data_IF_782621981667
#
_entry.id   IF_782621981667
#
_cell.length_a   1.000
_cell.length_b   1.000
_cell.length_c   1.000
_cell.angle_alpha   90.00
_cell.angle_beta   90.00
_cell.angle_gamma   90.00
#
_symmetry.space_group_name_H-M   'P 1'
#
loop_
_entity.id
_entity.type
_entity.pdbx_description
1 polymer ?
#
# COMPACT_ATOMS: atom_id res chain seq x y z
N UNK A 1 16.11 9.83 1.67
CA UNK A 1 15.25 9.00 2.52
C UNK A 1 13.86 9.11 1.52
N UNK A 2 13.38 7.74 1.57
CA UNK A 2 12.10 7.27 0.89
C UNK A 2 10.96 7.61 1.90
N UNK A 3 10.46 8.12 1.78
CA UNK A 3 9.14 8.45 2.48
C UNK A 3 7.60 7.71 2.10
N UNK A 4 7.01 6.98 3.49
CA UNK A 4 5.92 6.42 2.78
C UNK A 4 5.13 7.03 1.96
N UNK A 5 4.88 8.35 1.65
CA UNK A 5 4.17 9.15 1.11
C UNK A 5 4.32 8.93 -0.55
N UNK A 6 5.72 9.03 -0.48
CA UNK A 6 6.07 8.60 -1.74
C UNK A 6 5.91 7.25 -2.43
N UNK A 7 6.16 6.55 -1.35
CA UNK A 7 5.42 4.80 -1.95
C UNK A 7 4.00 4.59 -2.34
N UNK A 8 3.18 5.79 -1.40
CA UNK A 8 1.76 5.71 -2.11
C UNK A 8 1.80 6.57 -2.88
N UNK A 9 2.29 7.51 -3.35
CA UNK A 9 2.10 8.64 -4.90
C UNK A 9 2.41 7.19 -6.00
N UNK A 10 3.80 6.58 -5.56
CA UNK A 10 3.87 5.84 -6.99
C UNK A 10 2.99 4.75 -7.01
N UNK A 11 2.16 4.21 -6.10
CA UNK A 11 1.15 2.97 -6.07
C UNK A 11 0.09 3.40 -6.62
N UNK A 12 -0.70 4.96 -6.55
CA UNK A 12 -1.19 5.39 -6.89
C UNK A 12 -1.86 5.92 -8.43
N UNK A 13 -0.08 6.11 -8.83
CA UNK A 13 0.10 7.11 -9.59
C UNK A 13 0.20 5.13 -10.97
N UNK A 14 0.31 4.23 -10.56
CA UNK A 14 0.27 2.76 -10.95
C UNK A 14 2.28 2.66 -11.63
N UNK A 15 2.98 3.10 -11.03
CA UNK A 15 4.57 3.63 -11.22
C UNK A 15 5.06 2.12 -10.79
N UNK A 16 4.65 0.88 -11.60
CA UNK A 16 5.29 -0.17 -10.47
C UNK A 16 7.08 -0.48 -10.61
N UNK A 17 7.58 0.03 -11.30
CA UNK A 17 8.73 0.15 -11.54
C UNK A 17 9.51 0.52 -10.54
N UNK A 18 9.02 2.72 -10.27
CA UNK A 18 9.13 3.21 -9.29
C UNK A 18 9.35 2.67 -7.96
N UNK A 19 7.65 2.35 -7.84
CA UNK A 19 7.17 1.64 -6.47
C UNK A 19 8.08 0.82 -6.01
N UNK A 20 8.77 -0.38 -6.95
CA UNK A 20 9.35 -1.42 -6.35
C UNK A 20 10.84 -1.03 -6.05
N UNK A 21 11.75 0.15 -6.50
CA UNK A 21 12.81 0.58 -5.92
C UNK A 21 12.75 1.08 -4.83
N UNK A 22 11.72 2.11 -4.66
CA UNK A 22 11.34 3.06 -3.72
C UNK A 22 10.87 2.02 -2.43
N UNK A 23 9.88 0.94 -2.51
CA UNK A 23 9.80 0.19 -1.43
C UNK A 23 11.02 -0.63 -0.79
N UNK A 24 12.18 -0.88 -1.67
CA UNK A 24 13.30 -1.62 -1.01
C UNK A 24 14.42 -0.80 -0.28
N UNK A 25 13.80 0.61 -0.87
CA UNK A 25 14.91 1.51 -0.25
C UNK A 25 14.10 1.78 1.13
N UNK A 26 12.88 2.03 1.18
CA UNK A 26 12.45 2.20 2.02
C UNK A 26 12.11 1.65 3.54
N UNK A 27 12.44 0.03 3.01
CA UNK A 27 12.52 -1.20 3.55
C UNK A 27 13.92 -1.24 4.35
N UNK A 28 14.85 -0.64 3.51
CA UNK A 28 16.55 -1.15 4.23
C UNK A 28 17.01 0.49 5.32
N UNK A 29 15.85 1.63 5.00
CA UNK A 29 15.91 2.45 5.70
C UNK A 29 15.00 2.55 6.98
N UNK A 30 13.83 1.90 6.91
CA UNK A 30 13.18 1.85 8.28
C UNK A 30 12.85 0.29 8.99
N UNK A 31 13.63 0.27 9.47
CA UNK A 31 14.09 -1.48 9.70
C UNK A 31 12.73 -1.86 11.08
N UNK A 32 12.56 -0.69 11.51
CA UNK A 32 11.24 -0.90 12.40
C UNK A 32 10.07 -0.43 12.48
N UNK A 33 9.24 -0.67 12.01
CA UNK A 33 8.23 -0.60 11.22
C UNK A 33 7.05 0.72 11.83
N UNK A 34 7.02 -0.12 13.43
CA UNK A 34 6.19 0.19 14.38
C UNK A 34 6.39 1.45 14.99
N UNK A 35 7.94 2.40 14.51
CA UNK A 35 7.88 3.69 15.06
C UNK A 35 8.32 4.53 13.60
N UNK A 36 7.22 4.29 12.77
CA UNK A 36 7.27 5.21 11.58
C UNK A 36 6.44 6.51 11.78
N UNK A 37 6.71 7.27 12.19
CA UNK A 37 5.79 8.42 12.11
C UNK A 37 4.26 8.75 11.09
N UNK A 38 3.43 9.34 11.59
CA UNK A 38 2.38 9.51 10.73
C UNK A 38 2.65 10.96 9.32
N UNK A 39 2.33 10.05 8.20
CA UNK A 39 2.33 11.03 7.23
C UNK A 39 1.86 12.41 7.41
N UNK A 40 2.23 13.73 7.11
CA UNK A 40 1.36 15.00 6.82
C UNK A 40 0.45 15.56 6.18
N UNK A 41 0.27 14.52 5.36
CA UNK A 41 -0.70 14.81 3.78
C UNK A 41 -2.02 14.64 4.86
N UNK A 42 -2.73 16.05 3.30
CA UNK A 42 -4.39 15.87 3.79
C UNK A 42 -4.66 15.70 2.85
N UNK A 43 -3.85 14.52 2.00
CA UNK A 43 -4.65 13.82 0.90
C UNK A 43 -5.31 12.39 1.27
N UNK A 44 -6.85 12.53 1.27
CA UNK A 44 -7.28 10.84 2.41
C UNK A 44 -6.60 9.68 1.43
N UNK A 45 -6.33 9.93 -0.16
CA UNK A 45 -5.89 8.65 -0.79
C UNK A 45 -4.86 8.38 -0.70
N UNK A 46 -4.07 9.67 -0.31
CA UNK A 46 -2.22 9.36 -0.37
C UNK A 46 -2.31 8.59 1.05
N UNK A 47 -2.86 8.99 2.35
CA UNK A 47 -3.05 8.69 3.52
C UNK A 47 -3.56 7.18 3.82
N UNK A 48 -4.31 6.67 2.79
CA UNK A 48 -4.72 5.26 2.84
C UNK A 48 -4.05 4.31 2.34
N UNK A 49 -3.32 4.94 1.09
CA UNK A 49 -2.69 4.04 0.70
C UNK A 49 -1.16 3.53 1.51
N UNK A 50 -0.99 4.99 2.26
CA UNK A 50 0.50 4.84 3.03
C UNK A 50 0.88 3.90 4.36
N UNK A 51 -0.97 3.94 5.15
CA UNK A 51 -1.56 3.48 5.69
C UNK A 51 -1.41 1.80 5.41
N UNK A 52 -2.14 1.42 4.24
CA UNK A 52 -2.28 0.26 3.47
C UNK A 52 -0.99 -0.88 3.33
N UNK A 53 0.11 0.02 2.70
CA UNK A 53 1.23 -0.42 2.17
C UNK A 53 2.26 -0.60 3.62
N UNK A 54 2.27 0.14 4.75
CA UNK A 54 3.05 0.21 5.35
C UNK A 54 2.30 -0.95 6.88
N UNK A 55 1.15 -1.23 6.99
CA UNK A 55 0.69 -2.12 7.23
C UNK A 55 0.68 -3.91 6.57
N UNK A 56 1.29 -3.61 5.20
CA UNK A 56 1.23 -4.99 4.54
C UNK A 56 2.55 -5.22 4.75
N UNK A 57 3.61 -4.03 4.19
CA UNK A 57 4.78 -4.66 5.13
C UNK A 57 5.12 -4.94 6.30
N UNK A 58 4.85 -4.71 7.21
CA UNK A 58 4.79 -5.07 8.95
C UNK A 58 3.84 -6.64 8.57
N UNK A 59 3.25 -6.62 8.21
CA UNK A 59 2.49 -8.04 7.92
C UNK A 59 3.51 -9.41 7.38
N UNK A 60 3.55 -8.98 6.51
CA UNK A 60 5.17 -9.69 5.62
C UNK A 60 6.16 -9.79 6.73
N UNK A 61 7.03 -8.86 6.93
CA UNK A 61 7.71 -8.88 7.93
C UNK A 61 8.20 -9.71 9.48
N UNK A 62 6.74 -9.93 9.93
CA UNK A 62 6.00 -10.31 11.31
C UNK A 62 6.45 -9.10 12.21
N UNK A 63 6.42 -8.01 11.65
CA UNK A 63 6.09 -6.67 12.74
C UNK A 63 5.27 -6.00 12.82
N UNK A 64 5.20 -5.60 13.83
CA UNK A 64 3.84 -4.76 14.14
C UNK A 64 3.64 -3.12 13.37
N UNK A 65 2.42 -3.12 12.90
CA UNK A 65 2.51 -1.48 12.15
C UNK A 65 2.60 -0.80 13.09
N UNK A 66 2.78 0.99 12.63
CA UNK A 66 2.30 1.79 13.38
C UNK A 66 1.00 2.01 14.36
N UNK A 67 0.82 2.45 15.10
CA UNK A 67 -0.04 2.76 15.99
C UNK A 67 -1.04 3.48 15.06
N UNK A 68 -0.65 4.66 14.42
CA UNK A 68 -1.54 5.45 13.58
C UNK A 68 -1.84 4.83 12.45
N UNK A 69 -1.73 3.80 11.84
CA UNK A 69 -2.06 3.23 10.71
C UNK A 69 -3.73 2.57 10.92
N UNK A 70 -3.78 1.72 12.42
CA UNK A 70 -5.21 1.45 11.92
C UNK A 70 -6.16 2.24 12.04
N UNK A 71 -5.80 3.36 12.35
CA UNK A 71 -6.94 4.75 12.56
C UNK A 71 -7.46 5.27 11.06
N UNK A 72 -6.90 4.57 10.28
CA UNK A 72 -7.14 5.05 8.97
C UNK A 72 -7.76 4.11 7.73
N UNK A 73 -8.98 4.79 7.98
CA UNK A 73 -10.22 3.80 7.44
C UNK A 73 -10.28 3.97 5.56
N UNK A 74 -11.23 3.27 5.33
CA UNK A 74 -11.36 2.97 3.86
C UNK A 74 -11.56 4.05 3.12
N UNK A 75 -11.47 3.69 1.83
CA UNK A 75 -11.62 5.43 0.77
C UNK A 75 -13.01 4.90 0.53
N UNK A 76 -13.89 6.03 0.13
CA UNK A 76 -15.52 6.06 -0.64
C UNK A 76 -15.54 5.51 -1.36
N UNK A 77 -14.76 5.52 -2.24
CA UNK A 77 -14.42 4.56 -3.92
C UNK A 77 -13.71 3.67 -3.99
N UNK A 78 -13.95 2.57 -4.27
CA UNK A 78 -12.84 1.61 -4.73
C UNK A 78 -11.98 2.29 -5.96
N UNK A 79 -10.34 1.71 -5.86
CA UNK A 79 -9.62 2.16 -6.33
C UNK A 79 -8.11 0.63 -6.77
N UNK A 80 -8.07 0.88 -7.71
CA UNK A 80 -7.15 -0.20 -8.62
C UNK A 80 -5.80 0.10 -8.78
N UNK A 81 -4.85 -0.42 -8.08
CA UNK A 81 -3.29 -0.18 -8.21
C UNK A 81 -3.31 -0.98 -9.39
N UNK A 82 -3.65 -1.64 -10.24
CA UNK A 82 -3.34 -1.88 -11.21
C UNK A 82 -4.23 -1.49 -12.70
N UNK A 83 -3.37 -0.88 -13.72
CA UNK A 83 -3.73 -0.21 -14.78
C UNK A 83 -4.78 -1.33 -15.52
N UNK A 84 -4.33 -2.10 -15.79
CA UNK A 84 -4.57 -3.65 -16.46
C UNK A 84 -5.74 -3.94 -15.70
N UNK A 85 -6.26 -4.22 -14.70
CA UNK A 85 -7.36 -4.88 -13.62
C UNK A 85 -8.82 -3.91 -14.03
N UNK A 86 -8.35 -2.89 -15.16
CA UNK A 86 -9.89 -1.67 -15.04
C UNK A 86 -10.19 -2.51 -16.92
N UNK A 87 -9.33 -3.11 -17.32
CA UNK A 87 -9.94 -4.15 -18.75
C UNK A 87 -9.89 -5.38 -18.53
N UNK A 88 -9.44 -5.69 -17.61
CA UNK A 88 -9.44 -7.56 -17.41
C UNK A 88 -10.21 -8.07 -16.56
N UNK A 89 -11.23 -8.58 -16.78
CA UNK A 89 -12.36 -8.85 -15.61
C UNK A 89 -11.64 -9.74 -14.63
N UNK A 90 -10.87 -10.99 -15.20
CA UNK A 90 -10.78 -11.78 -14.03
C UNK A 90 -9.44 -11.58 -12.99
N UNK A 91 -8.84 -10.51 -13.80
CA UNK A 91 -7.86 -9.91 -12.91
C UNK A 91 -7.83 -8.78 -12.28
N UNK A 92 -9.60 -8.22 -12.38
CA UNK A 92 -10.39 -7.19 -11.85
C UNK A 92 -11.07 -8.12 -10.62
N UNK A 93 -11.88 -9.35 -10.77
CA UNK A 93 -11.92 -10.22 -10.01
C UNK A 93 -11.21 -10.45 -8.60
N UNK A 94 -10.01 -11.54 -9.35
CA UNK A 94 -8.52 -11.64 -8.45
C UNK A 94 -8.30 -10.27 -7.16
N UNK A 95 -8.10 -9.11 -7.91
CA UNK A 95 -8.23 -8.01 -6.66
C UNK A 95 -8.93 -7.65 -6.36
N UNK A 96 -10.15 -8.00 -6.55
CA UNK A 96 -11.06 -7.19 -5.63
C UNK A 96 -11.75 -8.59 -4.35
N UNK A 97 -11.06 -9.56 -4.67
CA UNK A 97 -11.70 -10.67 -3.50
C UNK A 97 -10.60 -11.14 -2.70
N UNK A 98 -8.92 -10.95 -3.30
CA UNK A 98 -8.17 -11.62 -3.18
C UNK A 98 -6.98 -10.57 -3.12
N UNK A 99 -6.78 -9.16 -2.63
CA UNK A 99 -5.99 -8.20 -2.68
C UNK A 99 -5.64 -8.28 -1.23
N UNK A 100 -4.46 -8.18 -0.53
CA UNK A 100 -3.96 -8.54 0.97
C UNK A 100 -4.58 -7.30 1.32
N UNK A 101 -4.92 -8.07 2.62
CA UNK A 101 -6.07 -7.45 4.20
C UNK A 101 -5.99 -5.87 3.91
N UNK A 102 -4.78 -5.77 3.79
CA UNK A 102 -4.52 -4.11 4.51
C UNK A 102 -4.94 -3.11 3.48
N UNK A 103 -5.01 -3.82 2.40
CA UNK A 103 -5.37 -3.02 0.89
C UNK A 103 -6.94 -3.09 1.16
N UNK A 104 -6.97 -4.39 1.17
CA UNK A 104 -8.78 -4.56 0.77
C UNK A 104 -9.60 -3.85 1.59
N UNK A 105 -9.10 -4.33 2.78
CA UNK A 105 -10.05 -2.89 3.54
C UNK A 105 -10.09 -2.27 3.98
N UNK A 106 -9.35 -0.91 2.99
CA UNK A 106 -9.46 0.29 2.18
C UNK A 106 -9.86 0.66 1.27
N UNK A 107 -10.44 -0.54 0.42
CA UNK A 107 -10.80 -0.45 -1.07
C UNK A 107 -9.68 -0.18 -1.80
N UNK A 108 -8.47 -0.98 -1.54
CA UNK A 108 -7.51 -0.68 -2.55
C UNK A 108 -7.42 -2.25 -3.09
N UNK A 109 -7.09 -2.24 -4.51
CA UNK A 109 -7.38 -3.15 -5.09
C UNK A 109 -6.42 -3.80 -5.66
N UNK A 110 -5.28 -4.85 -5.42
CA UNK A 110 -3.99 -5.20 -6.27
C UNK A 110 -4.26 -6.98 -5.83
N UNK A 111 -3.26 -7.68 -6.96
CA UNK A 111 -3.59 -8.87 -6.79
C UNK A 111 -2.68 -8.94 -5.32
N UNK A 112 -2.75 -10.67 -4.66
CA UNK A 112 -2.25 -11.40 -3.37
C UNK A 112 -0.62 -11.11 -4.22
N UNK A 113 -0.33 -10.76 -4.60
CA UNK A 113 0.90 -11.23 -4.76
C UNK A 113 1.41 -9.53 -5.09
N UNK A 114 0.61 -8.72 -4.55
CA UNK A 114 1.31 -7.39 -4.67
C UNK A 114 2.50 -6.91 -4.02
N UNK A 115 3.33 -6.45 -4.12
CA UNK A 115 4.97 -5.97 -3.95
C UNK A 115 5.48 -7.23 -2.77
N UNK A 116 5.18 -8.39 -3.64
CA UNK A 116 5.38 -9.48 -2.74
C UNK A 116 7.33 -10.06 -2.46
N UNK A 117 8.00 -9.03 -2.96
CA UNK A 117 9.46 -9.28 -2.55
C UNK A 117 9.98 -8.42 -0.92
N UNK A 118 8.77 -7.86 -0.94
CA UNK A 118 8.71 -7.30 0.15
C UNK A 118 8.44 -7.36 1.68
#
# INVERSE_FOLDING_TARGET
MVTIEQLAQAALNRESLQLRSLTQDFLQENRRLSDYARPTTTDARVLAAAAALIELFALRQHQTPPAWAKDIGPLPEPFFLLESAATLKRLRALCETQAPEPLRKRRLYAPPNFLEFA
#
